data_IF_260546598715
#
_entry.id   IF_260546598715
#
_cell.length_a   1.000
_cell.length_b   1.000
_cell.length_c   1.000
_cell.angle_alpha   90.00
_cell.angle_beta   90.00
_cell.angle_gamma   90.00
#
_symmetry.space_group_name_H-M   'P 1'
#
loop_
_entity.id
_entity.type
_entity.pdbx_description
1 polymer ?
#
# COMPACT_ATOMS: atom_id res chain seq x y z
N UNK A 1 17.90 15.38 11.57
CA UNK A 1 16.52 14.79 12.01
C UNK A 1 15.80 14.22 11.12
N UNK A 2 16.11 14.68 9.57
CA UNK A 2 14.98 14.41 8.46
C UNK A 2 15.74 12.53 8.17
N UNK A 3 16.67 12.60 8.31
CA UNK A 3 17.66 11.45 7.92
C UNK A 3 17.26 10.21 8.54
N UNK A 4 16.93 10.43 10.05
CA UNK A 4 16.24 9.32 10.64
C UNK A 4 14.95 8.59 10.44
N UNK A 5 14.20 9.59 9.74
CA UNK A 5 13.15 9.09 9.44
C UNK A 5 13.16 8.24 7.62
N UNK A 6 14.15 9.13 6.77
CA UNK A 6 14.26 7.99 5.37
C UNK A 6 14.44 6.80 6.10
N UNK A 7 15.45 6.52 7.17
CA UNK A 7 16.12 5.34 7.38
C UNK A 7 15.37 4.43 7.83
N UNK A 8 14.33 4.78 8.80
CA UNK A 8 13.60 3.65 9.38
C UNK A 8 12.03 3.57 8.32
N UNK A 9 11.38 3.82 7.12
CA UNK A 9 11.07 4.38 6.02
C UNK A 9 11.61 3.24 5.63
N UNK A 10 12.86 3.47 4.57
CA UNK A 10 13.66 2.59 3.91
C UNK A 10 13.09 1.04 4.91
N UNK A 11 13.54 0.60 5.89
CA UNK A 11 13.97 -0.36 6.48
C UNK A 11 12.25 -1.10 6.11
N UNK A 12 11.32 -0.72 6.69
CA UNK A 12 10.05 -0.75 6.57
C UNK A 12 9.54 -1.20 5.12
N UNK A 13 10.71 -0.20 4.20
CA UNK A 13 9.82 -0.83 2.46
C UNK A 13 10.60 -1.81 1.96
N UNK A 14 11.65 -2.52 2.86
CA UNK A 14 12.52 -3.60 2.19
C UNK A 14 11.47 -5.20 2.60
N UNK A 15 11.27 -4.86 4.01
CA UNK A 15 10.24 -5.74 4.38
C UNK A 15 8.87 -5.95 4.44
N UNK A 16 7.99 -4.99 3.91
CA UNK A 16 6.92 -4.95 3.14
C UNK A 16 6.94 -5.49 1.65
N UNK A 17 8.40 -4.95 1.15
CA UNK A 17 8.37 -5.69 -0.54
C UNK A 17 8.58 -7.20 -0.55
N UNK A 18 9.54 -7.51 0.40
CA UNK A 18 9.58 -9.08 0.79
C UNK A 18 7.98 -9.78 0.95
N UNK A 19 7.35 -9.41 1.90
CA UNK A 19 6.27 -9.57 2.02
C UNK A 19 5.03 -9.70 1.08
N UNK A 20 5.38 -8.68 0.60
CA UNK A 20 4.49 -8.73 -0.94
C UNK A 20 4.76 -9.54 -1.76
N UNK A 21 6.12 -9.98 -2.20
CA UNK A 21 7.33 -10.89 -2.81
C UNK A 21 6.51 -12.35 -2.48
N UNK A 22 6.32 -12.05 -1.24
CA UNK A 22 6.23 -13.86 -0.94
C UNK A 22 4.80 -14.69 -0.91
N UNK A 23 3.88 -13.33 -1.04
CA UNK A 23 3.00 -13.94 -1.51
C UNK A 23 2.12 -14.24 -2.79
N UNK A 24 2.04 -15.30 -3.33
CA UNK A 24 1.97 -15.92 -4.81
C UNK A 24 0.30 -15.22 -5.61
N UNK A 25 -0.43 -14.28 -4.12
CA UNK A 25 -1.59 -14.08 -4.86
C UNK A 25 -1.47 -12.61 -5.61
N UNK A 26 -0.36 -11.86 -5.38
CA UNK A 26 0.22 -10.93 -5.68
C UNK A 26 1.34 -10.83 -6.86
N UNK A 27 1.66 -11.98 -7.14
CA UNK A 27 2.23 -12.10 -8.54
C UNK A 27 1.54 -11.63 -9.76
N UNK A 28 0.67 -11.27 -10.09
CA UNK A 28 0.17 -10.77 -11.12
C UNK A 28 0.34 -9.43 -11.18
N UNK A 29 -0.08 -8.89 -9.68
CA UNK A 29 -0.35 -7.22 -9.27
C UNK A 29 -0.73 -7.15 -8.39
N UNK A 30 -0.93 -6.13 -7.77
CA UNK A 30 -1.79 -5.73 -6.40
C UNK A 30 -2.64 -4.51 -6.39
N UNK A 31 -3.81 -4.08 -5.75
CA UNK A 31 -4.51 -2.82 -6.27
C UNK A 31 -4.15 -2.99 -4.19
N UNK A 32 -3.51 -1.61 -4.07
CA UNK A 32 -3.60 -0.97 -2.62
C UNK A 32 -4.65 -0.01 -2.68
N UNK A 33 -5.21 -0.35 -1.08
CA UNK A 33 -5.89 0.50 -0.57
C UNK A 33 -5.48 1.49 0.56
N UNK A 34 -5.47 2.97 0.49
CA UNK A 34 -5.04 3.34 1.57
C UNK A 34 -5.63 4.88 1.99
N UNK A 35 -4.94 5.54 3.13
CA UNK A 35 -5.93 6.93 3.71
C UNK A 35 -5.11 7.90 2.76
N UNK A 36 -5.74 8.79 2.56
CA UNK A 36 -5.00 10.16 1.56
C UNK A 36 -3.97 10.55 2.35
N UNK A 37 -3.97 10.60 3.49
CA UNK A 37 -2.57 10.94 4.59
C UNK A 37 -1.37 10.39 4.58
N UNK A 38 -1.64 9.03 4.05
CA UNK A 38 -0.57 8.07 4.21
C UNK A 38 -0.61 7.54 2.04
N UNK A 39 -1.07 7.93 1.44
CA UNK A 39 -0.73 7.94 0.25
C UNK A 39 0.43 8.08 -0.69
N UNK A 40 1.12 9.53 0.02
CA UNK A 40 2.65 9.68 -0.65
C UNK A 40 3.38 8.20 0.03
N UNK A 41 3.31 8.01 1.27
CA UNK A 41 4.03 6.43 1.67
C UNK A 41 4.58 5.76 0.80
N UNK A 42 2.57 5.50 0.62
CA UNK A 42 2.15 4.40 -0.48
C UNK A 42 3.40 4.43 -1.95
N UNK A 43 2.76 5.83 -2.43
CA UNK A 43 3.45 5.76 -3.98
C UNK A 43 5.38 5.38 -3.63
N UNK A 44 5.68 6.03 -2.95
CA UNK A 44 7.17 5.67 -2.27
C UNK A 44 7.50 4.24 -1.97
N UNK A 45 6.85 3.28 -1.79
CA UNK A 45 7.19 1.66 -1.94
C UNK A 45 6.46 1.55 -3.06
N UNK A 46 5.59 1.69 -3.45
CA UNK A 46 5.57 1.41 -5.02
C UNK A 46 6.51 1.66 -5.81
N UNK A 47 7.03 3.07 -5.44
CA UNK A 47 8.73 3.23 -6.57
C UNK A 47 9.83 2.25 -6.23
N UNK A 48 9.71 2.06 -4.72
CA UNK A 48 11.01 1.19 -4.28
C UNK A 48 10.68 -0.65 -4.48
N UNK A 49 9.21 -0.82 -4.34
CA UNK A 49 8.68 -2.25 -4.50
C UNK A 49 8.13 -2.10 -5.84
N UNK A 50 9.46 -2.54 -7.30
CA UNK A 50 8.73 -3.09 -8.09
C UNK A 50 8.04 -4.74 -8.53
N UNK A 51 8.38 -5.43 -7.64
CA UNK A 51 8.33 -6.74 -7.89
C UNK A 51 6.74 -7.13 -6.13
N UNK A 52 6.10 -7.36 -5.69
CA UNK A 52 4.86 -7.81 -7.17
C UNK A 52 4.46 -6.28 -8.11
N UNK A 53 3.91 -5.82 -8.92
CA UNK A 53 3.58 -4.68 -9.76
C UNK A 53 1.95 -4.14 -8.76
N UNK A 54 2.70 -3.20 -8.35
CA UNK A 54 1.31 -2.39 -8.16
C UNK A 54 0.66 -1.81 -9.00
N UNK A 55 -0.63 -1.90 -9.89
CA UNK A 55 -1.36 -1.37 -10.42
C UNK A 55 -1.92 -0.45 -10.38
N UNK A 56 -2.69 -0.23 -8.79
CA UNK A 56 -3.34 1.22 -8.74
C UNK A 56 -3.34 0.93 -7.07
N UNK A 57 -3.49 2.30 -6.67
CA UNK A 57 -3.72 3.26 -5.63
C UNK A 57 -5.05 3.66 -5.21
N UNK A 58 -5.96 3.10 -4.50
CA UNK A 58 -7.40 3.70 -4.17
C UNK A 58 -7.33 4.65 -2.65
N UNK A 59 -6.86 5.65 -2.83
CA UNK A 59 -7.50 7.01 -1.59
C UNK A 59 -8.21 6.49 -1.43
N UNK A 60 -8.44 6.32 -0.02
CA UNK A 60 -9.87 6.47 1.07
C UNK A 60 -9.55 7.47 1.99
N UNK A 61 -10.23 8.66 2.25
CA UNK A 61 -10.36 9.72 3.23
C UNK A 61 -10.69 9.35 4.29
N UNK A 62 -10.65 9.46 5.26
CA UNK A 62 -10.64 8.66 6.42
C UNK A 62 -11.98 8.77 7.04
N UNK A 63 -12.92 9.95 6.56
CA UNK A 63 -14.12 10.32 7.51
C UNK A 63 -14.92 9.12 6.63
N UNK A 64 -14.74 8.68 5.19
CA UNK A 64 -15.34 7.48 4.67
C UNK A 64 -14.92 6.17 4.82
N UNK A 65 -14.52 5.93 5.55
CA UNK A 65 -13.83 4.68 5.92
C UNK A 65 -14.53 3.56 6.19
N UNK A 66 -15.95 4.20 6.88
CA UNK A 66 -17.03 3.15 7.80
C UNK A 66 -17.64 2.58 6.38
N UNK A 67 -18.17 3.54 5.90
CA UNK A 67 -19.14 3.32 4.32
C UNK A 67 -18.73 2.75 3.12
N UNK A 68 -17.19 3.14 2.48
CA UNK A 68 -16.37 2.79 2.00
C UNK A 68 -16.00 1.19 2.13
N UNK A 69 -15.82 0.94 3.89
CA UNK A 69 -15.21 -0.54 3.79
C UNK A 69 -16.50 -1.51 3.59
N UNK A 70 -17.64 -0.79 3.94
CA UNK A 70 -18.95 -1.54 3.72
C UNK A 70 -18.85 -1.89 2.20
N UNK A 71 -19.01 -0.93 1.65
CA UNK A 71 -19.33 -1.44 -0.24
C UNK A 71 -17.92 -1.49 -0.74
N UNK A 72 -16.70 -1.65 -0.51
CA UNK A 72 -15.61 -2.50 -0.71
C UNK A 72 -16.48 -4.50 -0.23
N UNK A 73 -16.58 -4.60 0.88
CA UNK A 73 -16.77 -6.26 1.10
C UNK A 73 -18.02 -6.63 0.11
N UNK A 74 -18.78 -5.91 0.16
CA UNK A 74 -20.16 -6.14 -0.56
C UNK A 74 -19.77 -6.42 -2.23
N UNK A 75 -18.54 -5.99 -2.21
CA UNK A 75 -18.04 -6.17 -3.87
C UNK A 75 -17.33 -6.92 -4.31
N UNK A 76 -16.84 -7.33 -3.02
CA UNK A 76 -15.78 -8.90 -3.24
C UNK A 76 -16.13 -9.97 -2.54
N UNK A 77 -17.69 -10.06 -2.38
CA UNK A 77 -18.77 -10.90 -1.51
C UNK A 77 -19.63 -11.43 -2.67
#
# INVERSE_FOLDING_TARGET
MMQDMENKVLNASSEVCQILAEDPKLHEGYIAVTFTRRLQIMKELAEKCQIPTMKDIISIPARKLKGVMKRIYSFFN
#
